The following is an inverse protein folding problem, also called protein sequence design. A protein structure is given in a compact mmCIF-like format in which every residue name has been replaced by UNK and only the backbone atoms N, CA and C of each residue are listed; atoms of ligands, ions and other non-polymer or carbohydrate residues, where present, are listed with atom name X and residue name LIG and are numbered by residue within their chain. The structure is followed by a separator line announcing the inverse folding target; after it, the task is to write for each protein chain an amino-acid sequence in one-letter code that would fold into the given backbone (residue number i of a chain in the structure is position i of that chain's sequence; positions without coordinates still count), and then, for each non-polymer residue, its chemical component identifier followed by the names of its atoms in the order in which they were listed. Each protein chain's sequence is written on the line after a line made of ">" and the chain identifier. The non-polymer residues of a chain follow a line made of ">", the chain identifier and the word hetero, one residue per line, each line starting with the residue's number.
data_IF_740409279651
#
_entry.id   IF_740409279651
#
_cell.length_a   1.000
_cell.length_b   1.000
_cell.length_c   1.000
_cell.angle_alpha   90.00
_cell.angle_beta   90.00
_cell.angle_gamma   90.00
#
_symmetry.space_group_name_H-M   'P 1'
#
loop_
_entity.id
_entity.type
_entity.pdbx_description
1 polymer ?
#
# COMPACT_ATOMS: atom_id res chain seq x y z
N UNK A 1 5.17 -28.40 3.31
CA UNK A 1 3.74 -27.57 3.64
C UNK A 1 3.68 -26.46 3.10
N UNK A 2 3.50 -25.59 2.02
CA UNK A 2 3.13 -24.45 1.98
C UNK A 2 2.75 -23.44 2.56
N UNK A 3 2.85 -22.48 2.65
CA UNK A 3 2.15 -21.41 3.45
C UNK A 3 1.65 -20.44 2.10
N UNK A 4 0.29 -20.52 1.93
CA UNK A 4 -0.58 -20.28 1.29
C UNK A 4 0.18 -19.36 -0.20
N UNK A 5 0.24 -20.13 -1.26
CA UNK A 5 0.84 -19.80 -2.41
C UNK A 5 0.60 -18.53 -3.15
N UNK A 6 -1.00 -17.83 -2.88
CA UNK A 6 -1.34 -16.76 -3.64
C UNK A 6 -1.63 -15.78 -2.25
N UNK A 7 -1.37 -15.73 -1.00
CA UNK A 7 -2.05 -15.26 0.08
C UNK A 7 -1.64 -15.64 1.26
N UNK A 8 -0.03 -14.99 1.75
CA UNK A 8 0.43 -15.34 2.97
C UNK A 8 -0.71 -15.30 4.18
N UNK A 9 -0.71 -16.75 5.31
CA UNK A 9 -1.22 -16.64 6.09
C UNK A 9 -1.66 -15.40 7.26
N UNK A 10 -2.96 -15.39 7.18
CA UNK A 10 -3.45 -13.95 7.85
C UNK A 10 -4.76 -13.99 9.00
N UNK A 11 -4.28 -13.40 9.92
CA UNK A 11 -5.76 -13.02 11.20
C UNK A 11 -5.84 -11.11 11.18
N UNK A 12 -7.09 -11.34 11.92
CA UNK A 12 -7.26 -9.89 11.91
C UNK A 12 -8.32 -9.01 12.85
N UNK A 13 -8.82 -8.44 12.79
CA UNK A 13 -10.04 -7.25 13.43
C UNK A 13 -9.75 -6.19 12.20
N UNK A 14 -11.22 -5.70 11.94
CA UNK A 14 -11.59 -4.81 11.67
C UNK A 14 -12.99 -4.01 12.07
N UNK A 15 -13.24 -2.59 11.85
CA UNK A 15 -14.82 -2.32 12.18
C UNK A 15 -14.86 -1.22 11.43
N UNK A 16 -15.71 -0.67 12.15
CA UNK A 16 -16.54 0.15 11.72
C UNK A 16 -17.37 0.87 12.63
N UNK A 17 -17.75 2.16 12.74
CA UNK A 17 -18.27 2.87 13.65
C UNK A 17 -18.88 4.26 12.74
N UNK A 18 -20.29 4.05 12.70
CA UNK A 18 -21.19 5.27 12.21
C UNK A 18 -21.33 6.30 12.87
N UNK A 19 -21.06 7.22 12.51
CA UNK A 19 -21.11 8.46 12.99
C UNK A 19 -22.11 9.82 12.99
N UNK A 20 -23.51 8.98 12.03
CA UNK A 20 -24.25 9.58 11.65
C UNK A 20 -23.80 10.82 10.34
N UNK A 21 -24.96 11.00 9.34
CA UNK A 21 -24.55 12.01 8.34
C UNK A 21 -23.73 11.25 7.20
N UNK A 22 -23.83 10.51 7.29
CA UNK A 22 -22.51 9.10 6.04
C UNK A 22 -21.08 9.39 6.85
N UNK A 23 -20.57 9.95 8.09
CA UNK A 23 -19.49 10.31 8.83
C UNK A 23 -19.44 8.41 9.28
N UNK A 24 -18.00 8.07 9.46
CA UNK A 24 -17.65 6.50 9.47
C UNK A 24 -16.58 7.23 10.56
N UNK A 25 -16.17 6.11 11.80
CA UNK A 25 -14.89 6.01 11.81
C UNK A 25 -14.80 4.18 10.93
N UNK A 26 -13.28 4.59 10.92
CA UNK A 26 -13.07 2.99 10.69
C UNK A 26 -11.44 2.49 11.02
N UNK A 27 -11.24 1.14 11.81
CA UNK A 27 -10.43 0.30 11.88
C UNK A 27 -9.65 -0.97 11.51
N UNK A 28 -8.26 -1.09 11.02
CA UNK A 28 -7.88 -2.72 10.69
C UNK A 28 -6.76 -2.69 11.29
N UNK A 29 -6.50 -3.85 11.84
CA UNK A 29 -5.45 -4.41 12.60
C UNK A 29 -5.39 -5.78 11.84
N UNK A 30 -4.12 -6.13 10.92
CA UNK A 30 -4.30 -7.52 9.87
C UNK A 30 -2.31 -8.01 10.27
N UNK A 31 -2.39 -9.19 11.40
CA UNK A 31 -1.30 -9.97 11.27
C UNK A 31 -0.82 -11.06 9.79
N UNK A 32 0.33 -11.30 9.62
CA UNK A 32 0.40 -12.37 9.09
C UNK A 32 1.34 -13.33 9.79
N UNK A 33 1.35 -14.58 9.27
CA UNK A 33 1.74 -15.47 10.31
C UNK A 33 1.92 -16.93 9.87
N UNK A 34 3.35 -17.53 9.79
CA UNK A 34 3.17 -18.98 9.11
C UNK A 34 2.70 -19.64 9.73
N UNK A 35 2.07 -20.21 8.61
CA UNK A 35 0.75 -21.56 9.17
C UNK A 35 1.46 -22.73 9.48
N UNK A 36 2.93 -22.71 8.98
CA UNK A 36 3.23 -24.42 8.99
C UNK A 36 4.09 -24.59 11.03
N UNK A 37 4.45 -23.02 11.72
CA UNK A 37 4.85 -23.16 12.73
C UNK A 37 4.24 -21.57 13.67
N UNK A 38 3.60 -20.94 13.19
CA UNK A 38 2.85 -19.78 13.66
C UNK A 38 3.68 -18.87 14.16
N UNK A 39 4.98 -18.47 13.83
CA UNK A 39 5.42 -17.26 13.58
C UNK A 39 5.24 -16.21 12.92
N UNK A 40 5.22 -14.91 13.69
CA UNK A 40 5.05 -13.84 12.88
C UNK A 40 5.47 -13.38 11.84
N UNK A 41 4.49 -13.20 11.01
CA UNK A 41 5.91 -12.28 9.70
C UNK A 41 6.15 -10.84 9.83
N UNK A 42 6.30 -10.27 8.72
CA UNK A 42 6.82 -8.64 8.30
C UNK A 42 7.79 -8.49 10.00
N UNK A 43 8.75 -9.15 10.22
CA UNK A 43 9.74 -9.24 11.37
C UNK A 43 9.48 -9.14 12.49
N UNK A 44 8.78 -9.56 12.70
CA UNK A 44 8.04 -10.48 14.20
C UNK A 44 6.69 -9.63 14.31
N UNK A 45 6.11 -8.24 13.62
CA UNK A 45 5.21 -7.41 14.13
C UNK A 45 4.13 -8.38 14.67
N UNK A 46 2.94 -7.75 15.57
CA UNK A 46 1.64 -8.27 15.98
C UNK A 46 1.05 -7.95 14.99
N UNK A 47 0.70 -6.88 14.12
CA UNK A 47 0.18 -6.25 13.09
C UNK A 47 0.71 -6.01 11.90
N UNK A 48 1.34 -6.92 11.35
CA UNK A 48 2.77 -6.41 10.59
C UNK A 48 1.97 -5.82 9.18
N UNK A 49 1.07 -6.54 8.39
CA UNK A 49 0.25 -6.23 7.51
C UNK A 49 -0.93 -5.01 7.04
N UNK A 50 -1.25 -4.67 8.36
CA UNK A 50 -1.81 -3.45 8.90
C UNK A 50 -2.32 -2.85 9.96
N UNK A 51 -2.42 -1.79 10.12
CA UNK A 51 -2.55 -1.07 11.81
C UNK A 51 -2.67 -0.08 11.32
N UNK A 52 -4.46 0.56 11.04
CA UNK A 52 -4.84 1.69 10.33
C UNK A 52 -6.01 1.84 11.21
N UNK A 53 -6.04 3.17 11.73
CA UNK A 53 -7.74 3.86 11.92
C UNK A 53 -7.65 4.67 11.03
N UNK A 54 -9.33 5.50 10.82
CA UNK A 54 -9.42 6.50 9.78
C UNK A 54 -10.53 6.91 9.74
N UNK A 55 -11.36 8.09 9.32
CA UNK A 55 -12.17 8.59 9.12
C UNK A 55 -12.86 9.03 8.12
N UNK A 56 -13.98 7.91 7.70
CA UNK A 56 -14.59 8.36 6.37
C UNK A 56 -15.56 8.95 6.07
N UNK A 57 -16.38 9.80 4.55
CA UNK A 57 -17.71 9.81 4.70
C UNK A 57 -17.93 9.85 3.21
N UNK A 58 -19.11 10.12 2.51
CA UNK A 58 -19.38 9.34 1.60
C UNK A 58 -19.67 10.40 0.42
N UNK A 59 -19.28 11.93 0.92
CA UNK A 59 -19.41 12.85 -0.23
C UNK A 59 -17.73 12.79 -0.34
N UNK A 60 -16.74 12.90 0.71
CA UNK A 60 -15.45 13.46 0.35
C UNK A 60 -14.25 12.03 0.61
N UNK A 61 -14.54 11.18 0.66
CA UNK A 61 -13.46 9.85 0.83
C UNK A 61 -13.28 9.27 2.55
N UNK A 62 -12.04 9.06 2.49
CA UNK A 62 -11.08 8.72 3.60
C UNK A 62 -9.65 9.41 4.50
N UNK A 63 -9.78 9.73 5.11
CA UNK A 63 -8.26 9.98 5.99
C UNK A 63 -8.25 9.29 6.73
N UNK A 64 -7.07 8.20 6.49
CA UNK A 64 -6.55 6.63 7.11
C UNK A 64 -4.82 6.74 8.24
N UNK A 65 -4.87 6.53 9.10
CA UNK A 65 -3.63 7.40 9.54
C UNK A 65 -2.86 5.46 10.24
N UNK A 66 -1.74 5.41 9.94
CA UNK A 66 -1.22 4.14 10.45
C UNK A 66 -0.22 3.55 9.59
N UNK A 67 -0.10 2.25 9.70
CA UNK A 67 0.39 1.72 8.89
C UNK A 67 -0.34 0.61 7.99
N UNK A 68 -0.36 0.63 6.60
CA UNK A 68 -0.49 0.40 5.37
C UNK A 68 -0.23 0.29 4.49
N UNK A 69 -0.59 -0.46 3.39
CA UNK A 69 0.25 -0.59 1.45
C UNK A 69 0.01 0.91 0.99
N UNK A 70 1.27 1.40 0.73
CA UNK A 70 1.10 2.66 -0.50
C UNK A 70 0.40 2.39 -1.70
N UNK A 71 0.12 3.10 -2.56
CA UNK A 71 -0.70 3.23 -3.64
C UNK A 71 -0.61 2.71 -4.71
N UNK A 72 0.76 2.19 -5.15
CA UNK A 72 0.88 0.92 -6.26
C UNK A 72 0.66 0.17 -5.52
N UNK A 73 0.80 -0.94 -4.68
CA UNK A 73 0.33 -1.81 -3.99
C UNK A 73 -1.48 -2.53 -3.98
N UNK A 74 -1.75 -0.82 -4.09
CA UNK A 74 -3.42 -0.86 -3.83
C UNK A 74 -3.91 -0.68 -5.02
N UNK A 75 -3.48 0.40 -5.86
CA UNK A 75 -4.21 0.27 -7.15
C UNK A 75 -3.38 -0.80 -8.14
N UNK A 76 -2.35 -0.81 -8.12
CA UNK A 76 -1.76 -1.92 -9.36
C UNK A 76 -2.16 -3.73 -9.16
N UNK A 77 -2.71 -3.56 -7.84
CA UNK A 77 -3.02 -5.20 -7.48
C UNK A 77 -4.31 -5.84 -8.40
N UNK A 78 -5.34 -4.66 -9.03
CA UNK A 78 -6.49 -5.29 -9.58
C UNK A 78 -6.37 -5.11 -11.40
N UNK A 79 -4.56 -4.93 -11.62
CA UNK A 79 -4.46 -4.79 -13.10
C UNK A 79 -3.92 -6.53 -13.44
N UNK A 80 -3.20 -6.62 -11.79
CA UNK A 80 -2.96 -8.30 -11.90
C UNK A 80 -3.81 -9.58 -12.36
N UNK A 81 -3.72 -9.91 -13.41
CA UNK A 81 -4.96 -11.29 -13.88
C UNK A 81 -4.04 -12.61 -12.66
N UNK A 82 -3.35 -12.58 -12.16
CA UNK A 82 -2.62 -13.49 -10.92
C UNK A 82 -2.75 -12.98 -9.49
N UNK A 83 -3.24 -11.82 -9.41
CA UNK A 83 -2.91 -11.05 -8.23
C UNK A 83 -1.51 -10.91 -7.68
N UNK A 84 -0.92 -9.89 -6.41
CA UNK A 84 0.19 -9.38 -5.81
C UNK A 84 1.39 -11.24 -5.90
N UNK A 85 1.19 -12.08 -6.19
CA UNK A 85 1.86 -13.23 -5.71
C UNK A 85 2.43 -14.16 -6.58
N UNK A 86 2.27 -14.54 -8.20
CA UNK A 86 2.01 -15.92 -8.50
C UNK A 86 3.65 -16.03 -8.95
N UNK A 87 4.37 -16.57 -8.42
CA UNK A 87 6.09 -16.92 -7.92
C UNK A 87 7.10 -16.10 -8.89
N UNK A 88 6.55 -16.16 -10.61
CA UNK A 88 7.23 -15.43 -11.73
C UNK A 88 6.94 -14.65 -12.35
N UNK A 89 5.58 -14.57 -12.58
CA UNK A 89 4.50 -13.54 -13.08
C UNK A 89 3.84 -12.59 -12.42
N UNK A 90 4.30 -12.18 -11.40
CA UNK A 90 3.58 -11.53 -10.59
C UNK A 90 4.35 -10.02 -10.57
N UNK A 91 3.62 -8.41 -10.38
CA UNK A 91 4.02 -7.23 -10.78
C UNK A 91 4.91 -6.81 -9.50
N UNK A 92 4.48 -7.87 -8.42
CA UNK A 92 5.37 -7.26 -6.98
C UNK A 92 6.58 -7.61 -7.56
N UNK A 93 6.62 -8.94 -8.16
CA UNK A 93 8.58 -9.20 -8.24
C UNK A 93 8.71 -8.39 -9.36
N UNK A 94 8.43 -7.76 -10.48
CA UNK A 94 8.69 -6.98 -11.32
C UNK A 94 9.30 -5.26 -10.67
N UNK A 95 8.10 -5.09 -10.15
CA UNK A 95 8.05 -3.47 -9.58
C UNK A 95 7.80 -3.33 -8.51
N UNK A 96 8.83 -3.17 -7.53
CA UNK A 96 9.47 -3.15 -6.00
C UNK A 96 8.16 -2.36 -5.14
N UNK A 97 7.78 -1.31 -5.72
CA UNK A 97 6.64 -0.18 -4.62
C UNK A 97 5.33 -0.73 -5.35
N UNK A 98 5.12 -1.64 -6.11
CA UNK A 98 4.02 -2.39 -6.08
C UNK A 98 3.48 -3.90 -5.16
N UNK A 99 4.67 -3.83 -4.96
CA UNK A 99 4.91 -5.89 -4.08
C UNK A 99 5.00 -5.64 -2.44
N UNK A 100 3.18 -5.35 -2.65
CA UNK A 100 2.60 -5.19 -1.38
C UNK A 100 3.42 -4.47 -0.05
N UNK A 101 3.86 -3.15 -0.66
CA UNK A 101 5.21 -2.33 0.31
C UNK A 101 4.14 -1.24 0.95
N UNK A 102 4.64 -1.88 2.72
CA UNK A 102 3.99 -1.07 3.49
C UNK A 102 4.61 -0.72 4.20
N UNK A 103 4.13 1.06 4.57
CA UNK A 103 4.82 2.34 5.22
C UNK A 103 3.90 2.26 6.47
N UNK A 104 4.74 2.69 7.72
CA UNK A 104 4.63 3.12 9.13
C UNK A 104 4.13 4.77 8.59
N UNK A 105 3.63 4.92 9.85
CA UNK A 105 3.33 5.97 10.13
C UNK A 105 2.95 7.22 8.92
N UNK A 106 2.11 6.51 8.40
CA UNK A 106 1.40 7.22 7.23
C UNK A 106 0.21 7.79 7.46
N UNK A 107 0.17 9.04 6.77
CA UNK A 107 -1.35 9.42 6.68
C UNK A 107 -1.49 9.75 5.11
N UNK A 108 -2.67 9.11 4.77
CA UNK A 108 -3.40 8.69 3.38
C UNK A 108 -5.14 9.22 3.36
N UNK A 109 -5.07 9.96 2.48
CA UNK A 109 -6.18 10.42 1.99
C UNK A 109 -6.50 9.71 0.24
N UNK A 110 -7.94 9.09 0.49
CA UNK A 110 -8.63 8.59 -0.70
C UNK A 110 -9.85 9.09 -0.85
N UNK A 111 -10.27 9.60 -2.14
CA UNK A 111 -11.11 9.85 -2.78
C UNK A 111 -12.52 8.93 -2.77
N UNK A 112 -13.45 9.21 -2.30
CA UNK A 112 -14.88 8.48 -3.19
C UNK A 112 -14.35 8.05 -4.79
N UNK A 113 -15.20 7.28 -5.09
CA UNK A 113 -15.43 6.66 -6.10
C UNK A 113 -15.95 8.16 -7.23
N UNK A 114 -15.87 8.85 -8.38
CA UNK A 114 -16.85 9.35 -8.82
C UNK A 114 -16.66 9.26 -10.19
N UNK A 115 -17.73 8.82 -10.59
CA UNK A 115 -17.62 7.88 -12.41
C UNK A 115 -16.88 7.78 -12.35
N UNK A 116 -16.24 6.26 -11.55
CA UNK A 116 -15.31 4.84 -11.75
C UNK A 116 -14.00 6.02 -11.14
N UNK A 117 -13.77 7.61 -11.19
CA UNK A 117 -12.49 7.88 -10.79
C UNK A 117 -12.03 7.97 -9.36
N UNK A 118 -11.23 7.58 -9.17
CA UNK A 118 -10.42 7.68 -7.57
C UNK A 118 -8.78 7.95 -7.34
N UNK A 119 -8.78 8.74 -6.27
CA UNK A 119 -7.57 9.48 -6.36
C UNK A 119 -7.34 8.90 -5.04
N UNK A 120 -5.61 8.58 -4.35
CA UNK A 120 -4.99 8.42 -3.39
C UNK A 120 -3.68 9.19 -3.19
N UNK A 121 -3.33 9.76 -2.03
CA UNK A 121 -2.49 10.51 -1.90
C UNK A 121 -1.72 10.35 0.18
N UNK A 122 -0.39 9.26 0.00
CA UNK A 122 -0.19 9.36 1.21
C UNK A 122 1.33 9.97 1.55
N UNK A 123 1.60 10.16 2.96
CA UNK A 123 2.92 10.87 3.49
C UNK A 123 3.35 9.94 4.26
N UNK A 124 4.52 9.08 4.56
CA UNK A 124 4.74 8.66 5.73
C UNK A 124 6.05 9.31 6.36
N UNK A 125 5.83 9.43 7.86
CA UNK A 125 6.93 10.75 8.29
C UNK A 125 7.90 9.16 9.21
N UNK A 126 7.58 7.76 9.07
CA UNK A 126 8.66 6.67 8.83
C UNK A 126 8.44 5.76 8.65
N UNK A 127 8.95 5.30 7.49
CA UNK A 127 8.57 4.39 6.62
C UNK A 127 8.20 2.68 7.58
N UNK A 128 9.61 2.73 8.54
CA UNK A 128 9.49 1.81 9.18
C UNK A 128 9.86 1.84 10.42
N UNK A 129 8.97 1.98 11.06
CA UNK A 129 8.58 2.34 12.74
C UNK A 129 8.94 1.34 13.55
N UNK A 130 9.66 0.51 13.48
CA UNK A 130 10.32 -0.70 14.75
C UNK A 130 11.66 -0.24 15.88
N UNK A 131 11.91 0.78 16.02
CA UNK A 131 13.27 1.26 16.58
C UNK A 131 12.41 1.76 18.11
N UNK A 132 12.30 0.79 18.62
CA UNK A 132 12.06 0.61 19.98
C UNK A 132 12.78 1.36 21.41
N UNK A 133 13.73 1.70 20.67
CA UNK A 133 14.80 2.70 21.55
C UNK A 133 14.65 4.32 21.18
N UNK A 134 14.05 4.77 20.00
CA UNK A 134 13.75 5.59 19.62
C UNK A 134 12.76 6.70 20.55
N UNK A 135 13.72 7.54 21.41
CA UNK A 135 12.73 8.35 22.38
C UNK A 135 12.78 10.01 21.69
N UNK A 136 11.76 10.51 21.45
CA UNK A 136 11.36 11.95 20.82
C UNK A 136 10.87 12.10 20.03
N UNK A 137 10.85 13.31 19.62
CA UNK A 137 10.50 13.61 17.99
C UNK A 137 11.61 13.54 17.27
N UNK A 138 11.60 12.38 16.49
CA UNK A 138 12.34 11.90 15.54
C UNK A 138 12.23 12.31 14.26
N UNK A 139 12.39 13.44 14.25
CA UNK A 139 11.86 14.31 12.81
C UNK A 139 13.08 14.42 11.55
N UNK A 140 14.09 14.13 12.28
CA UNK A 140 15.47 14.48 10.75
C UNK A 140 16.07 12.85 10.92
N UNK A 141 15.69 11.81 11.47
CA UNK A 141 16.43 10.82 11.31
C UNK A 141 15.55 9.52 10.84
N UNK A 142 14.35 10.12 10.61
CA UNK A 142 13.30 8.99 9.79
C UNK A 142 13.27 8.99 8.48
N UNK A 143 13.74 8.02 7.38
CA UNK A 143 13.40 7.98 6.09
C UNK A 143 11.45 7.92 5.99
N UNK A 144 11.41 8.59 4.76
CA UNK A 144 10.12 9.35 4.38
C UNK A 144 9.95 8.78 3.39
N UNK A 145 7.96 8.89 3.26
CA UNK A 145 7.49 8.19 2.23
C UNK A 145 6.73 8.77 1.44
N UNK A 146 6.53 9.18 0.38
CA UNK A 146 5.12 9.77 -0.77
C UNK A 146 4.71 8.82 -1.31
N UNK A 147 3.17 8.57 -1.52
CA UNK A 147 3.16 7.82 -1.99
C UNK A 147 1.86 8.48 -3.02
N UNK A 148 1.52 8.53 -4.35
CA UNK A 148 0.34 9.17 -4.90
C UNK A 148 -0.59 8.07 -5.82
N UNK A 149 -1.14 7.96 -6.34
CA UNK A 149 -2.17 7.15 -7.29
C UNK A 149 -3.21 7.74 -7.41
N UNK A 150 -3.59 7.39 -9.03
CA UNK A 150 -4.94 7.98 -9.82
C UNK A 150 -5.64 6.42 -10.80
N UNK A 151 -6.25 6.43 -9.97
CA UNK A 151 -7.19 4.81 -10.86
C UNK A 151 -8.32 5.16 -11.53
N UNK A 152 -8.78 5.22 -12.53
CA UNK A 152 -10.15 5.04 -13.26
C UNK A 152 -10.80 3.91 -13.30
N UNK A 153 -11.78 3.27 -12.42
CA UNK A 153 -12.59 1.80 -12.90
C UNK A 153 -13.93 1.84 -13.56
N UNK A 154 -14.06 1.93 -14.91
CA UNK A 154 -15.13 1.77 -15.41
C UNK A 154 -15.76 1.38 -16.63
N UNK A 155 -16.79 0.23 -16.38
CA UNK A 155 -17.10 -1.19 -17.51
C UNK A 155 -16.00 -1.95 -17.46
N UNK A 156 -15.74 -2.08 -18.22
CA UNK A 156 -14.52 -3.40 -18.95
C UNK A 156 -13.15 -2.83 -18.56
N UNK A 157 -12.96 -1.37 -18.41
CA UNK A 157 -11.51 -0.84 -18.31
C UNK A 157 -11.36 -0.69 -16.86
N UNK A 158 -9.56 -0.64 -16.75
CA UNK A 158 -9.18 -0.48 -15.44
C UNK A 158 -7.94 0.11 -15.80
N UNK A 159 -7.46 1.37 -16.13
CA UNK A 159 -6.32 2.46 -15.70
C UNK A 159 -5.89 2.70 -14.61
N UNK A 160 -4.34 2.63 -13.91
CA UNK A 160 -4.30 2.80 -12.92
C UNK A 160 -2.65 3.48 -13.08
N UNK A 161 -2.76 5.00 -12.72
CA UNK A 161 -1.10 5.23 -12.75
C UNK A 161 -0.58 5.47 -10.73
N UNK A 162 0.53 5.24 -10.54
CA UNK A 162 1.11 5.52 -9.41
C UNK A 162 2.25 6.49 -9.69
N UNK A 163 2.50 6.78 -8.21
CA UNK A 163 4.01 7.59 -8.05
C UNK A 163 4.27 7.35 -6.41
N UNK A 164 5.51 7.15 -6.15
CA UNK A 164 6.45 6.41 -5.21
C UNK A 164 7.53 7.21 -4.91
N UNK A 165 8.19 7.41 -3.87
CA UNK A 165 9.07 7.88 -3.49
C UNK A 165 9.64 7.55 -2.27
N UNK A 166 10.54 7.04 -1.83
CA UNK A 166 11.08 7.14 -0.45
C UNK A 166 12.56 8.35 -0.39
N UNK A 167 12.83 8.94 1.01
CA UNK A 167 14.16 9.40 1.36
C UNK A 167 14.76 8.72 2.40
N UNK A 168 15.45 8.26 1.78
CA UNK A 168 16.61 7.88 2.74
C UNK A 168 16.69 8.95 4.02
N UNK A 169 17.68 8.32 5.25
CA UNK A 169 17.92 9.29 6.49
C UNK A 169 19.11 9.48 6.43
N UNK A 170 19.67 10.28 6.70
CA UNK A 170 20.76 11.04 7.03
C UNK A 170 21.31 9.89 8.09
N UNK A 171 20.65 10.10 9.43
CA UNK A 171 21.53 8.75 10.44
C UNK A 171 21.42 7.61 9.98
N UNK A 172 21.26 7.15 8.47
CA UNK A 172 21.46 5.85 8.57
C UNK A 172 22.35 5.92 7.09
N UNK A 173 22.80 6.78 6.91
CA UNK A 173 23.90 6.79 5.92
C UNK A 173 23.77 7.19 4.50
N UNK A 174 22.59 6.97 4.09
CA UNK A 174 21.21 6.88 2.62
C UNK A 174 20.81 8.45 2.18
N UNK A 175 21.18 8.74 1.64
CA UNK A 175 20.97 10.15 0.65
C UNK A 175 20.25 9.59 -0.61
N UNK A 176 20.30 8.31 -0.84
CA UNK A 176 19.28 7.98 -1.99
C UNK A 176 17.50 8.15 -1.78
N UNK A 177 17.50 8.88 -2.82
CA UNK A 177 15.77 9.50 -3.24
C UNK A 177 15.32 8.32 -4.39
N UNK A 178 14.64 6.97 -3.93
CA UNK A 178 14.42 6.10 -5.23
C UNK A 178 13.24 6.84 -5.33
N UNK A 179 12.70 6.99 -6.68
CA UNK A 179 11.36 7.34 -7.12
C UNK A 179 10.52 6.16 -8.17
N UNK A 180 9.52 5.88 -8.14
CA UNK A 180 9.19 4.70 -9.18
C UNK A 180 7.45 5.19 -9.42
N UNK A 181 7.25 5.47 -10.65
CA UNK A 181 6.14 5.72 -11.58
C UNK A 181 6.20 4.15 -11.96
N UNK A 182 4.87 3.85 -11.90
CA UNK A 182 4.21 3.12 -12.90
C UNK A 182 2.32 3.01 -13.54
N UNK A 183 2.52 2.76 -14.38
CA UNK A 183 0.92 2.95 -15.59
C UNK A 183 0.72 1.18 -15.43
N UNK A 184 -0.61 1.08 -15.61
CA UNK A 184 -1.35 -0.25 -15.79
C UNK A 184 -2.28 -0.02 -16.28
N UNK A 185 -2.61 -0.91 -17.37
CA UNK A 185 -3.92 -0.47 -18.19
C UNK A 185 -4.38 -2.37 -18.15
N UNK A 186 -5.75 -2.52 -17.72
CA UNK A 186 -6.35 -3.89 -18.09
C UNK A 186 -7.87 -3.17 -18.66
N UNK A 187 -7.99 -4.46 -19.72
CA UNK A 187 -9.55 -4.19 -20.13
C UNK A 187 -9.74 -5.90 -20.23
N UNK A 188 -11.35 -5.64 -19.56
CA UNK A 188 -12.20 -7.33 -19.43
C UNK A 188 -12.75 -7.04 -20.79
N UNK A 189 -13.07 -8.16 -21.40
CA UNK A 189 -13.59 -8.74 -22.68
C UNK A 189 -14.62 -9.95 -23.01
N UNK A 190 -15.12 -9.95 -21.23
CA UNK A 190 -15.49 -11.19 -20.61
C UNK A 190 -15.17 -12.47 -20.51
N UNK A 191 -14.46 -12.91 -21.84
CA UNK A 191 -14.04 -14.01 -22.16
C UNK A 191 -12.49 -14.04 -22.01
N UNK A 192 -11.91 -12.59 -21.92
CA UNK A 192 -10.57 -12.64 -22.01
C UNK A 192 -10.07 -11.63 -21.22
N UNK A 193 -9.25 -11.43 -20.42
CA UNK A 193 -8.89 -9.99 -19.92
C UNK A 193 -7.04 -10.00 -20.23
N UNK A 194 -7.23 -8.88 -20.80
CA UNK A 194 -5.79 -8.22 -20.90
C UNK A 194 -5.14 -7.51 -19.85
N UNK A 195 -4.12 -7.03 -19.32
CA UNK A 195 -3.55 -6.58 -18.69
C UNK A 195 -2.12 -6.27 -19.35
N UNK A 196 -1.48 -4.63 -18.94
CA UNK A 196 -0.48 -4.55 -19.03
C UNK A 196 -0.04 -3.52 -18.08
N UNK A 197 1.78 -3.56 -17.56
CA UNK A 197 2.27 -2.48 -16.67
C UNK A 197 2.92 -2.44 -17.10
N UNK A 198 3.69 -1.14 -17.15
CA UNK A 198 4.83 -0.17 -17.32
C UNK A 198 5.34 0.47 -16.21
N UNK A 199 6.50 -0.14 -15.70
CA UNK A 199 7.29 1.32 -14.53
C UNK A 199 8.42 1.46 -14.85
N UNK A 200 8.94 2.89 -14.82
CA UNK A 200 10.00 3.53 -14.57
C UNK A 200 10.34 3.81 -13.32
N UNK A 201 11.70 3.22 -12.90
CA UNK A 201 12.72 3.34 -11.37
C UNK A 201 13.59 4.29 -11.41
N UNK A 202 13.94 5.66 -10.79
CA UNK A 202 15.13 6.44 -10.81
C UNK A 202 15.78 6.71 -9.58
N UNK A 203 16.61 6.34 -9.36
CA UNK A 203 17.61 6.42 -8.32
C UNK A 203 18.03 7.95 -8.39
N UNK A 204 17.95 8.89 -7.37
CA UNK A 204 18.43 10.31 -6.98
C UNK A 204 19.69 10.27 -6.34
N UNK A 205 21.27 10.18 -6.21
CA UNK A 205 21.94 10.67 -4.93
C UNK A 205 21.86 12.02 -5.33
N UNK A 206 21.39 12.69 -3.82
CA UNK A 206 22.01 14.07 -3.56
C UNK A 206 23.46 14.66 -3.35
#
# INVERSE_FOLDING_TARGET
>A
MTTGNQDGSRWGLRGSDDLGDGLRVEFVLESGFDSTNGQRDQNGRMFGRQATIGIAHDAWGSLEFGRQQNMASRYLADIDPFYTSYTQANMGLGFSAANTYRLDNMIMYRTPSIGGLELGLGYSFGVDGTDAGQRGFATADNARGITAGVRYLGGPLNVTLTFDQLRGSHAQGSDTTPRQYALGVAYDFEVIKLAAVYADRKLSHL
#
